data_IF_886222830396
#
_entry.id   IF_886222830396
#
_cell.length_a   1.000
_cell.length_b   1.000
_cell.length_c   1.000
_cell.angle_alpha   90.00
_cell.angle_beta   90.00
_cell.angle_gamma   90.00
#
_symmetry.space_group_name_H-M   'P 1'
#
loop_
_entity.id
_entity.type
_entity.pdbx_description
1 polymer ?
#
# COMPACT_ATOMS: atom_id res chain seq x y z
N UNK A 1 -19.95 15.33 4.02
CA UNK A 1 -20.98 15.57 4.97
C UNK A 1 -20.66 16.05 6.53
N UNK A 2 -20.51 16.91 7.06
CA UNK A 2 -20.27 17.83 8.25
C UNK A 2 -21.25 16.30 9.51
N UNK A 3 -19.24 15.73 10.10
CA UNK A 3 -19.51 14.85 11.36
C UNK A 3 -18.95 15.37 12.60
N UNK A 4 -19.64 15.49 13.58
CA UNK A 4 -18.85 16.80 14.80
C UNK A 4 -17.31 16.13 15.08
N UNK A 5 -16.91 14.78 14.44
CA UNK A 5 -15.57 14.34 15.04
C UNK A 5 -14.54 14.45 13.43
N UNK A 6 -15.21 15.00 12.66
CA UNK A 6 -14.68 14.44 10.94
C UNK A 6 -12.76 15.57 11.06
N UNK A 7 -12.61 16.36 12.27
CA UNK A 7 -11.55 16.78 12.23
C UNK A 7 -10.78 16.53 13.21
N UNK A 8 -10.39 15.69 13.81
CA UNK A 8 -10.31 14.60 15.03
C UNK A 8 -8.72 15.01 14.47
N UNK A 9 -7.59 15.36 15.54
CA UNK A 9 -6.12 15.50 14.87
C UNK A 9 -5.79 13.84 14.95
N UNK A 10 -6.27 13.27 15.86
CA UNK A 10 -5.77 11.60 15.70
C UNK A 10 -7.38 10.37 16.87
N UNK A 11 -6.72 9.47 15.81
CA UNK A 11 -7.57 7.96 16.46
C UNK A 11 -6.54 6.78 16.34
N UNK A 12 -7.47 6.00 17.23
CA UNK A 12 -6.73 4.58 17.60
C UNK A 12 -6.25 3.97 16.13
N UNK A 13 -6.59 4.60 14.41
CA UNK A 13 -6.71 3.73 13.79
C UNK A 13 -5.19 4.00 12.95
N UNK A 14 -4.69 5.24 13.99
CA UNK A 14 -3.20 5.80 13.02
C UNK A 14 -2.10 4.66 12.71
N UNK A 15 -2.64 3.65 13.82
CA UNK A 15 -1.65 2.44 14.00
C UNK A 15 -1.73 1.27 12.33
N UNK A 16 -2.92 1.42 12.13
CA UNK A 16 -3.23 0.69 10.97
C UNK A 16 -2.27 1.51 9.85
N UNK A 17 -2.93 2.92 10.00
CA UNK A 17 -2.45 3.97 9.00
C UNK A 17 -1.07 3.92 8.56
N UNK A 18 -0.43 3.98 9.85
CA UNK A 18 1.26 3.75 9.51
C UNK A 18 1.95 2.39 8.73
N UNK A 19 1.21 1.10 8.45
CA UNK A 19 1.27 0.20 7.78
C UNK A 19 0.79 0.41 6.33
N UNK A 20 -0.49 0.81 6.49
CA UNK A 20 -0.76 1.27 4.69
C UNK A 20 0.19 2.66 4.50
N UNK A 21 0.55 3.00 5.03
CA UNK A 21 1.48 4.31 4.53
C UNK A 21 3.05 3.51 4.45
N UNK A 22 3.37 3.00 4.93
CA UNK A 22 4.56 2.04 4.81
C UNK A 22 4.53 0.88 3.75
N UNK A 23 3.73 0.64 3.41
CA UNK A 23 3.00 -0.32 2.21
C UNK A 23 3.16 0.65 0.61
N UNK A 24 2.42 1.97 1.27
CA UNK A 24 2.16 2.51 -0.41
C UNK A 24 3.63 3.26 -0.70
N UNK A 25 4.57 3.54 0.10
CA UNK A 25 5.90 4.03 0.06
C UNK A 25 7.11 2.54 -0.54
N UNK A 26 6.32 1.47 -0.29
CA UNK A 26 7.56 0.03 -1.00
C UNK A 26 7.80 0.21 -2.08
N UNK A 27 9.09 0.73 -2.42
CA UNK A 27 9.37 0.72 -3.81
C UNK A 27 10.89 -0.20 -3.66
N UNK A 28 11.42 -0.57 -2.68
CA UNK A 28 12.58 -1.29 -2.48
C UNK A 28 12.77 -2.86 -3.06
N UNK A 29 11.71 -3.52 -3.24
CA UNK A 29 11.78 -4.67 -4.22
C UNK A 29 12.52 -4.20 -5.58
N UNK A 30 12.07 -3.07 -6.13
CA UNK A 30 12.65 -2.78 -7.61
C UNK A 30 13.50 -1.98 -7.66
N UNK A 31 14.24 -1.60 -6.76
CA UNK A 31 15.68 -0.60 -6.09
C UNK A 31 16.33 -1.18 -6.83
N UNK A 32 16.94 -2.26 -6.85
CA UNK A 32 18.39 -2.87 -8.06
C UNK A 32 17.76 -2.86 -9.69
N UNK A 33 16.74 -2.77 -9.57
CA UNK A 33 15.95 -2.66 -11.15
C UNK A 33 16.40 -1.52 -11.83
N UNK A 34 15.65 -0.61 -11.44
CA UNK A 34 15.92 0.89 -11.57
C UNK A 34 17.37 1.61 -11.02
N UNK A 35 17.75 0.78 -10.25
CA UNK A 35 20.00 1.14 -9.95
C UNK A 35 20.55 1.33 -11.51
N UNK A 36 20.57 -0.78 -11.88
CA UNK A 36 20.85 -0.72 -12.87
C UNK A 36 20.78 0.00 -13.94
N UNK A 37 19.11 0.57 -14.51
CA UNK A 37 18.75 0.89 -15.01
C UNK A 37 19.26 1.74 -15.83
N UNK A 38 20.18 2.61 -14.69
CA UNK A 38 20.12 4.28 -14.90
C UNK A 38 21.89 4.17 -15.02
N UNK A 39 22.14 4.96 -16.38
CA UNK A 39 22.85 5.03 -17.50
C UNK A 39 24.40 6.42 -16.28
N UNK A 40 25.56 5.50 -16.32
CA UNK A 40 26.38 5.72 -15.02
C UNK A 40 25.92 5.85 -14.08
N UNK A 41 25.46 4.54 -13.49
CA UNK A 41 24.66 4.72 -11.88
C UNK A 41 26.05 5.38 -10.88
N UNK A 42 25.41 6.06 -9.84
CA UNK A 42 26.63 6.53 -8.93
C UNK A 42 25.79 7.04 -8.01
N UNK A 43 26.80 7.13 -6.09
CA UNK A 43 25.70 7.32 -5.42
C UNK A 43 24.88 8.81 -5.53
N UNK A 44 25.40 9.15 -6.33
CA UNK A 44 25.34 10.73 -6.24
C UNK A 44 24.20 11.25 -6.92
N UNK A 45 23.76 10.54 -8.04
CA UNK A 45 23.16 10.60 -9.14
C UNK A 45 22.00 9.80 -8.20
N UNK A 46 22.06 8.09 -8.14
CA UNK A 46 21.13 7.38 -6.87
C UNK A 46 20.57 8.35 -6.05
N UNK A 47 21.10 9.57 -5.25
CA UNK A 47 20.39 10.11 -4.21
C UNK A 47 19.34 11.05 -4.30
N UNK A 48 19.69 11.42 -5.81
CA UNK A 48 19.14 12.73 -6.15
C UNK A 48 17.80 12.19 -7.26
N UNK A 49 18.04 10.94 -7.74
CA UNK A 49 16.58 10.04 -8.32
C UNK A 49 15.58 9.71 -7.19
N UNK A 50 16.31 9.01 -5.92
CA UNK A 50 15.87 8.47 -4.83
C UNK A 50 15.01 9.73 -4.27
N UNK A 51 15.44 10.82 -3.62
CA UNK A 51 14.63 11.58 -3.00
C UNK A 51 13.46 12.51 -3.60
N UNK A 52 14.20 13.12 -5.10
CA UNK A 52 13.48 13.21 -6.18
C UNK A 52 11.93 12.68 -5.81
N UNK A 53 12.24 11.52 -6.49
CA UNK A 53 10.67 10.41 -6.60
C UNK A 53 10.23 10.40 -5.07
N UNK A 54 10.57 9.89 -3.98
CA UNK A 54 10.22 10.07 -2.70
C UNK A 54 9.30 11.65 -2.49
N UNK A 55 9.80 12.82 -2.60
CA UNK A 55 9.40 13.85 -2.00
C UNK A 55 8.24 14.18 -2.99
N UNK A 56 8.42 13.64 -4.48
CA UNK A 56 7.27 14.00 -5.31
C UNK A 56 6.20 13.36 -5.03
N UNK A 57 6.32 11.74 -4.97
CA UNK A 57 5.31 11.16 -4.51
C UNK A 57 4.66 11.36 -3.29
N UNK A 58 5.66 11.85 -2.24
CA UNK A 58 4.63 12.29 -1.06
C UNK A 58 3.87 13.69 -1.42
N UNK A 59 3.97 14.53 -2.16
CA UNK A 59 3.07 15.45 -2.59
C UNK A 59 2.06 15.10 -2.95
N UNK A 60 2.11 14.19 -3.81
CA UNK A 60 1.06 13.38 -4.97
C UNK A 60 -0.13 12.92 -3.72
N UNK A 61 0.99 11.77 -2.99
CA UNK A 61 0.40 10.97 -1.81
C UNK A 61 -0.64 12.11 -0.65
N UNK A 62 -0.03 13.37 -0.43
CA UNK A 62 -0.81 14.14 0.47
C UNK A 62 -2.03 14.98 -0.28
N UNK A 63 -1.67 15.39 -1.07
CA UNK A 63 -2.87 15.79 -2.37
C UNK A 63 -4.12 15.14 -2.29
N UNK A 64 -4.13 14.10 -2.74
CA UNK A 64 -4.59 12.76 -2.78
C UNK A 64 -6.12 12.33 -1.37
N UNK A 65 -4.86 11.99 -0.81
CA UNK A 65 -5.40 12.07 0.84
C UNK A 65 -6.02 12.84 1.52
N UNK A 66 -5.59 14.07 1.31
CA UNK A 66 -5.79 15.62 2.04
C UNK A 66 -7.43 16.13 1.34
N UNK A 67 -7.37 15.61 -0.15
CA UNK A 67 -8.64 16.05 -1.16
C UNK A 67 -9.64 14.97 -1.01
N UNK A 68 -9.54 13.56 -0.69
CA UNK A 68 -10.48 12.45 -0.51
C UNK A 68 -11.23 12.82 0.62
N UNK A 69 -9.90 12.94 1.61
CA UNK A 69 -10.82 13.27 2.67
C UNK A 69 -11.56 13.92 3.10
N UNK A 70 -11.17 15.43 2.92
CA UNK A 70 -11.85 16.58 3.14
C UNK A 70 -12.86 16.55 2.23
N UNK A 71 -13.06 15.66 1.16
CA UNK A 71 -14.55 15.54 0.57
C UNK A 71 -15.47 14.82 1.07
N UNK A 72 -14.91 13.61 1.79
CA UNK A 72 -15.75 12.62 2.22
C UNK A 72 -16.12 12.78 3.70
N UNK A 73 -15.01 13.07 4.21
CA UNK A 73 -14.91 13.03 5.70
C UNK A 73 -15.29 11.86 6.62
N UNK A 74 -16.10 11.48 7.30
CA UNK A 74 -16.45 10.61 8.12
C UNK A 74 -17.02 9.23 7.36
N UNK A 75 -17.50 9.44 5.76
CA UNK A 75 -17.87 8.80 4.73
C UNK A 75 -16.84 7.87 4.18
N UNK A 76 -15.08 8.39 4.02
CA UNK A 76 -14.26 7.74 3.73
C UNK A 76 -14.00 6.40 3.54
N UNK A 77 -13.63 5.82 2.54
CA UNK A 77 -13.97 4.26 2.35
C UNK A 77 -12.16 3.93 2.33
N UNK A 78 -11.92 2.60 2.47
CA UNK A 78 -10.56 2.06 2.31
C UNK A 78 -10.16 2.09 0.74
N UNK A 79 -11.23 2.14 -0.23
CA UNK A 79 -10.98 2.73 -1.40
C UNK A 79 -11.69 3.83 -1.99
N UNK A 80 -10.58 4.68 -1.97
CA UNK A 80 -11.74 6.09 -2.16
C UNK A 80 -12.51 6.21 -3.50
N UNK A 81 -12.65 5.50 -4.77
CA UNK A 81 -13.23 5.41 -5.60
C UNK A 81 -14.75 5.06 -5.38
N UNK A 82 -14.89 4.46 -4.19
CA UNK A 82 -16.11 3.54 -3.68
C UNK A 82 -17.11 4.48 -2.77
N UNK A 83 -16.79 5.48 -2.66
CA UNK A 83 -17.63 7.03 -2.19
C UNK A 83 -17.95 7.80 -3.22
N UNK A 84 -17.61 7.55 -4.78
CA UNK A 84 -18.28 8.39 -5.67
C UNK A 84 -19.57 7.44 -5.82
N UNK A 85 -20.58 8.39 -6.82
CA UNK A 85 -21.51 7.36 -7.27
C UNK A 85 -21.49 6.54 -8.26
N UNK A 86 -22.65 6.08 -8.64
CA UNK A 86 -22.29 5.21 -10.05
C UNK A 86 -22.70 5.58 -11.08
N UNK A 87 -23.67 6.93 -11.29
CA UNK A 87 -24.65 7.68 -11.59
C UNK A 87 -22.96 8.93 -12.66
N UNK A 88 -21.81 8.68 -11.91
CA UNK A 88 -20.67 9.71 -12.22
C UNK A 88 -19.74 9.10 -13.18
N UNK A 89 -21.03 9.58 -14.63
CA UNK A 89 -19.93 9.39 -15.46
C UNK A 89 -18.04 10.02 -15.99
N UNK A 90 -17.64 10.91 -15.09
CA UNK A 90 -16.65 11.70 -15.23
C UNK A 90 -15.42 10.01 -14.02
N UNK A 91 -15.88 9.79 -13.34
CA UNK A 91 -15.39 8.62 -12.42
C UNK A 91 -15.69 7.67 -12.72
N UNK A 92 -16.73 7.16 -13.48
CA UNK A 92 -16.87 5.79 -13.88
C UNK A 92 -15.47 5.78 -15.26
N UNK A 93 -15.16 7.08 -16.07
CA UNK A 93 -13.95 6.97 -16.65
C UNK A 93 -12.63 6.94 -15.84
N UNK A 94 -12.74 7.54 -14.69
CA UNK A 94 -11.29 7.52 -13.81
C UNK A 94 -11.22 5.74 -12.98
N UNK A 95 -12.17 5.20 -12.55
CA UNK A 95 -12.56 3.40 -12.55
C UNK A 95 -12.00 3.05 -13.19
N UNK A 96 -12.41 3.06 -14.63
CA UNK A 96 -11.83 2.43 -16.34
C UNK A 96 -10.31 2.56 -16.34
N UNK A 97 -9.82 3.49 -16.05
CA UNK A 97 -8.34 4.12 -16.54
C UNK A 97 -7.57 3.33 -14.87
N UNK A 98 -8.20 3.72 -13.86
CA UNK A 98 -7.63 2.93 -12.31
C UNK A 98 -7.48 1.14 -12.92
N UNK A 99 -7.98 0.84 -13.10
CA UNK A 99 -8.70 -0.91 -13.55
C UNK A 99 -7.25 -0.88 -14.90
N UNK A 100 -7.22 -0.32 -16.01
CA UNK A 100 -6.22 -0.85 -16.60
C UNK A 100 -5.08 -0.16 -16.29
N UNK A 101 -4.54 0.39 -15.78
CA UNK A 101 -3.47 0.16 -14.96
C UNK A 101 -2.56 -0.77 -14.05
N UNK A 102 -3.91 -0.82 -12.72
CA UNK A 102 -2.98 -1.70 -12.01
C UNK A 102 -3.48 -3.20 -12.78
N UNK A 103 -4.24 -3.51 -14.34
CA UNK A 103 -3.92 -4.59 -15.28
C UNK A 103 -2.83 -4.95 -15.51
N UNK A 104 -1.93 -3.42 -16.16
CA UNK A 104 -0.59 -3.45 -16.89
C UNK A 104 0.36 -3.31 -15.85
N UNK A 105 0.14 -2.99 -14.39
CA UNK A 105 1.27 -3.34 -13.39
C UNK A 105 1.36 -4.56 -13.02
N UNK A 106 0.39 -5.20 -12.57
CA UNK A 106 0.34 -6.82 -12.61
C UNK A 106 0.91 -7.88 -13.20
N UNK A 107 1.64 -7.35 -14.96
CA UNK A 107 2.49 -8.31 -14.93
C UNK A 107 3.79 -8.19 -14.73
N UNK A 108 4.50 -7.21 -14.19
CA UNK A 108 5.41 -6.65 -13.74
C UNK A 108 5.56 -6.93 -12.38
N UNK A 109 4.32 -6.86 -11.41
CA UNK A 109 4.57 -7.75 -10.03
C UNK A 109 5.13 -9.06 -10.20
N UNK A 110 4.54 -9.99 -11.17
CA UNK A 110 4.01 -11.14 -11.53
C UNK A 110 6.24 -11.46 -12.06
N UNK A 111 6.39 -10.63 -12.69
CA UNK A 111 7.49 -10.76 -12.93
C UNK A 111 8.82 -10.60 -11.82
N UNK A 112 8.85 -9.75 -11.06
CA UNK A 112 9.38 -9.65 -9.63
C UNK A 112 9.22 -10.65 -8.87
N UNK A 113 8.15 -10.98 -8.23
CA UNK A 113 8.02 -11.87 -7.63
C UNK A 113 8.29 -13.49 -7.66
N UNK A 114 8.14 -13.74 -9.08
CA UNK A 114 8.78 -14.69 -9.89
C UNK A 114 10.35 -14.57 -10.03
N UNK A 115 11.28 -14.15 -9.88
CA UNK A 115 12.68 -13.59 -9.99
C UNK A 115 12.96 -14.10 -8.58
N UNK A 116 11.89 -13.38 -7.65
CA UNK A 116 12.44 -13.44 -6.22
C UNK A 116 12.62 -15.13 -5.92
N UNK A 117 11.23 -15.60 -6.06
CA UNK A 117 11.09 -16.93 -5.79
C UNK A 117 12.56 -18.06 -6.71
N UNK A 118 12.71 -17.74 -7.72
CA UNK A 118 13.59 -18.19 -8.84
C UNK A 118 14.68 -18.33 -8.25
N UNK A 119 15.53 -16.95 -7.61
CA UNK A 119 16.76 -16.59 -7.00
C UNK A 119 16.48 -17.22 -5.76
N UNK A 120 15.68 -17.50 -4.79
CA UNK A 120 15.98 -17.80 -3.43
C UNK A 120 15.89 -19.56 -3.28
N UNK A 121 14.87 -19.77 -4.22
CA UNK A 121 14.77 -21.56 -4.21
C UNK A 121 15.81 -22.18 -4.89
N UNK A 122 16.06 -21.72 -5.92
CA UNK A 122 17.04 -23.03 -7.17
C UNK A 122 18.44 -21.51 -7.29
N UNK A 123 19.64 -22.98 -7.03
CA UNK A 123 20.40 -22.15 -7.06
C UNK A 123 21.13 -22.30 -9.04
N UNK A 124 20.35 -22.51 -9.66
CA UNK A 124 20.50 -22.94 -11.35
C UNK A 124 19.04 -22.67 -11.91
N UNK A 125 19.39 -22.75 -13.40
CA UNK A 125 18.67 -22.47 -14.19
C UNK A 125 17.52 -22.93 -14.30
N UNK A 126 16.40 -22.84 -14.01
CA UNK A 126 14.66 -23.08 -13.76
C UNK A 126 14.70 -23.98 -14.85
N UNK A 127 13.83 -24.88 -15.18
CA UNK A 127 13.44 -25.67 -16.27
C UNK A 127 11.77 -25.22 -16.88
N UNK A 128 11.71 -24.82 -17.59
CA UNK A 128 9.99 -24.65 -18.67
C UNK A 128 9.21 -24.57 -18.03
N UNK A 129 8.95 -25.82 -17.50
CA UNK A 129 7.91 -26.42 -17.06
C UNK A 129 7.96 -25.84 -15.41
N UNK A 130 9.11 -26.12 -15.06
CA UNK A 130 8.56 -25.06 -13.28
C UNK A 130 8.69 -23.47 -13.45
N UNK A 131 9.45 -22.94 -14.59
CA UNK A 131 8.61 -21.58 -14.65
C UNK A 131 6.81 -21.16 -14.86
N UNK A 132 6.46 -22.49 -15.75
CA UNK A 132 5.37 -22.09 -15.83
C UNK A 132 4.56 -22.58 -14.75
N UNK A 133 4.85 -23.50 -13.97
CA UNK A 133 4.44 -24.28 -12.95
C UNK A 133 4.22 -22.80 -11.91
N UNK A 134 5.66 -21.74 -11.45
CA UNK A 134 5.61 -20.49 -10.50
C UNK A 134 4.65 -19.68 -10.59
N UNK A 135 4.86 -19.28 -12.11
CA UNK A 135 3.89 -18.44 -12.55
C UNK A 135 2.55 -18.55 -12.37
N UNK A 136 1.60 -19.93 -12.73
CA UNK A 136 0.48 -20.27 -12.31
C UNK A 136 -0.03 -20.32 -10.72
N UNK A 137 1.24 -20.38 -10.18
CA UNK A 137 0.95 -20.66 -8.59
C UNK A 137 0.99 -19.20 -7.65
N UNK A 138 1.86 -18.28 -8.51
CA UNK A 138 1.75 -16.39 -8.17
C UNK A 138 0.30 -16.08 -8.89
N UNK A 139 -0.60 -16.28 -9.85
CA UNK A 139 -1.46 -15.83 -10.43
C UNK A 139 -2.62 -16.66 -9.81
N UNK A 140 -2.95 -17.83 -9.69
CA UNK A 140 -3.80 -18.80 -8.87
C UNK A 140 -3.90 -18.20 -7.79
N UNK A 141 -2.81 -17.80 -6.84
CA UNK A 141 -3.17 -17.40 -5.48
C UNK A 141 -3.39 -15.95 -5.06
N UNK A 142 -2.89 -15.27 -6.49
CA UNK A 142 -3.49 -13.48 -6.01
C UNK A 142 -4.73 -13.85 -6.56
N UNK A 143 -5.76 -14.43 -7.54
CA UNK A 143 -7.05 -14.75 -7.98
C UNK A 143 -8.13 -15.41 -6.33
N UNK A 144 -7.26 -16.56 -5.56
CA UNK A 144 -7.81 -16.98 -4.70
C UNK A 144 -7.84 -15.56 -3.44
N UNK A 145 -6.99 -15.26 -3.23
CA UNK A 145 -6.81 -14.02 -2.35
C UNK A 145 -8.17 -12.88 -3.01
N UNK A 146 -8.31 -12.38 -4.18
CA UNK A 146 -8.75 -11.77 -4.58
C UNK A 146 -10.31 -12.43 -4.50
N UNK A 147 -10.77 -13.23 -4.62
CA UNK A 147 -12.07 -13.38 -4.43
C UNK A 147 -12.30 -13.93 -2.94
N UNK A 148 -11.80 -13.81 -2.29
CA UNK A 148 -11.45 -14.00 -0.97
C UNK A 148 -11.71 -12.80 0.44
N UNK A 149 -11.51 -11.76 -0.16
CA UNK A 149 -11.61 -10.21 0.24
C UNK A 149 -12.54 -9.55 -0.79
N UNK A 150 -13.16 -8.94 0.01
CA UNK A 150 -13.78 -7.12 -1.00
C UNK A 150 -13.30 -5.89 0.21
N UNK A 151 -12.22 -6.35 0.63
CA UNK A 151 -11.49 -5.23 1.69
C UNK A 151 -10.29 -4.66 0.99
N UNK A 152 -10.00 -3.60 0.31
CA UNK A 152 -9.19 -3.24 -0.24
C UNK A 152 -8.46 -2.65 0.73
N UNK A 153 -8.84 -1.86 2.00
CA UNK A 153 -8.08 -1.63 3.11
C UNK A 153 -7.85 -2.58 4.44
N UNK A 154 -8.22 -3.37 3.98
CA UNK A 154 -7.40 -4.61 5.23
C UNK A 154 -6.58 -5.45 4.53
N UNK A 155 -6.40 -5.56 3.40
CA UNK A 155 -5.30 -6.06 2.63
C UNK A 155 -4.39 -5.26 2.49
N UNK A 156 -4.50 -3.99 2.21
CA UNK A 156 -3.13 -2.75 2.08
C UNK A 156 -2.64 -2.46 3.92
N UNK A 157 -3.17 -3.05 4.58
CA UNK A 157 -3.24 -2.91 5.99
C UNK A 157 -2.36 -3.87 6.68
N UNK A 158 -2.88 -5.45 6.38
CA UNK A 158 -2.34 -6.51 6.49
C UNK A 158 -0.89 -6.51 5.83
N UNK A 159 -0.44 -6.52 4.28
CA UNK A 159 0.78 -6.41 3.59
C UNK A 159 1.34 -5.34 4.61
N UNK A 160 1.13 -3.60 4.68
CA UNK A 160 1.58 -2.62 5.27
C UNK A 160 2.46 -3.54 6.37
N UNK A 161 1.54 -3.79 7.44
CA UNK A 161 1.92 -4.49 8.94
C UNK A 161 3.20 -5.84 8.73
N UNK A 162 2.45 -6.48 8.23
CA UNK A 162 3.49 -8.09 8.03
C UNK A 162 4.93 -8.15 6.73
N UNK A 163 4.11 -7.27 5.57
CA UNK A 163 5.49 -7.02 4.51
C UNK A 163 6.24 -5.77 5.06
N UNK A 164 5.89 -4.95 4.45
CA UNK A 164 6.06 -3.48 4.37
C UNK A 164 6.74 -3.00 5.88
N UNK A 165 6.64 -3.16 6.92
CA UNK A 165 7.28 -2.56 8.34
C UNK A 165 8.48 -3.48 8.35
N UNK A 166 8.84 -4.85 8.20
CA UNK A 166 9.95 -5.37 8.48
C UNK A 166 10.85 -5.37 7.58
N UNK A 167 10.41 -5.20 6.08
CA UNK A 167 11.67 -5.27 4.99
C UNK A 167 12.25 -3.35 4.80
N UNK A 168 11.32 -2.40 5.74
CA UNK A 168 11.76 -1.14 5.48
C UNK A 168 12.08 -0.62 7.20
N UNK A 169 11.48 -1.19 7.68
CA UNK A 169 12.09 -0.43 8.58
C UNK A 169 13.37 -1.35 9.81
N UNK A 170 12.85 -2.67 9.78
CA UNK A 170 13.42 -3.89 10.64
C UNK A 170 14.89 -4.32 9.77
N UNK A 171 14.67 -4.81 8.78
CA UNK A 171 15.67 -5.40 7.60
C UNK A 171 17.02 -4.49 7.40
N UNK A 172 16.60 -3.18 6.90
CA UNK A 172 17.35 -2.15 6.17
C UNK A 172 18.71 -1.96 7.95
N UNK A 173 18.06 -1.45 8.70
CA UNK A 173 18.26 -0.82 9.80
C UNK A 173 18.97 -2.19 11.00
N UNK A 174 18.95 -3.47 10.79
CA UNK A 174 19.43 -3.93 11.32
C UNK A 174 21.01 -4.72 10.47
N UNK A 175 20.27 -4.41 9.04
CA UNK A 175 21.89 -4.91 8.08
C UNK A 175 22.96 -3.59 8.59
N UNK A 176 22.10 -2.43 8.81
CA UNK A 176 23.38 -1.48 8.97
C UNK A 176 23.84 -1.06 10.10
N UNK A 177 23.08 -1.68 11.69
CA UNK A 177 24.28 -2.44 12.82
C UNK A 177 24.97 -3.26 13.01
N UNK A 178 24.36 -4.61 11.91
CA UNK A 178 25.93 -5.45 11.83
C UNK A 178 26.70 -4.64 11.16
N UNK A 179 26.61 -3.98 10.26
CA UNK A 179 27.84 -3.58 9.45
C UNK A 179 28.86 -2.96 10.31
N UNK A 180 27.97 -1.78 11.07
CA UNK A 180 28.88 -0.73 11.28
C UNK A 180 29.51 -0.99 12.63
N UNK A 181 30.94 -0.91 12.59
CA UNK A 181 31.60 -0.95 13.50
C UNK A 181 31.45 -0.50 14.87
N UNK A 182 31.50 -1.60 16.41
CA UNK A 182 31.18 -0.63 17.35
C UNK A 182 30.18 -0.88 18.29
N UNK A 183 30.16 -0.10 19.51
CA UNK A 183 29.16 -0.34 20.10
C UNK A 183 27.29 -0.07 19.85
N UNK A 184 26.65 -1.01 20.40
CA UNK A 184 25.18 -0.92 19.92
C UNK A 184 24.82 0.85 19.95
N UNK A 185 24.80 1.04 21.21
CA UNK A 185 24.31 2.57 21.84
C UNK A 185 25.67 3.77 21.06
N UNK A 186 26.23 3.67 19.99
CA UNK A 186 26.82 4.46 19.71
C UNK A 186 26.21 5.51 19.04
N UNK A 187 26.63 6.87 19.12
CA UNK A 187 25.62 7.99 18.36
C UNK A 187 25.66 7.57 16.65
N UNK A 188 26.46 7.11 16.26
CA UNK A 188 26.18 6.37 14.53
C UNK A 188 25.11 5.13 14.33
N UNK A 189 25.02 4.57 15.56
CA UNK A 189 23.56 3.27 15.59
C UNK A 189 22.43 3.48 16.22
N UNK A 190 22.29 4.86 16.80
CA UNK A 190 21.05 5.31 17.69
C UNK A 190 19.83 5.81 16.44
N UNK A 191 20.26 5.93 15.54
CA UNK A 191 19.45 6.14 14.42
C UNK A 191 18.73 4.79 14.19
N UNK A 192 19.51 4.09 13.48
CA UNK A 192 19.35 2.81 13.24
C UNK A 192 18.39 1.87 14.28
N UNK A 193 19.01 2.10 15.29
CA UNK A 193 18.29 1.16 16.46
C UNK A 193 16.83 1.89 17.06
N UNK A 194 16.70 3.01 16.66
CA UNK A 194 15.43 3.81 16.82
C UNK A 194 14.34 3.67 15.65
N UNK A 195 15.12 3.19 14.79
CA UNK A 195 14.17 2.55 13.54
C UNK A 195 13.98 1.31 13.44
N UNK A 196 14.19 0.38 13.88
CA UNK A 196 13.65 -0.76 14.18
C UNK A 196 13.34 -0.65 15.53
N UNK A 197 13.19 0.16 16.83
CA UNK A 197 12.10 -0.48 17.61
C UNK A 197 10.89 0.39 17.30
N UNK A 198 10.92 1.60 16.58
CA UNK A 198 9.91 1.97 15.75
C UNK A 198 9.15 0.73 14.77
N UNK A 199 9.51 0.35 14.05
CA UNK A 199 9.00 -0.77 12.99
C UNK A 199 8.65 -2.14 13.96
N UNK A 200 9.52 -2.69 14.99
CA UNK A 200 8.74 -3.61 15.79
C UNK A 200 7.68 -3.44 16.55
N UNK A 201 7.23 -1.84 17.43
CA UNK A 201 6.34 -1.86 17.44
C UNK A 201 5.07 -1.29 16.86
N UNK A 202 5.21 -0.84 15.75
CA UNK A 202 4.14 -0.69 14.61
C UNK A 202 3.54 -2.19 14.00
N UNK A 203 5.11 -2.98 14.00
CA UNK A 203 4.49 -4.18 13.88
C UNK A 203 3.81 -5.25 14.50
N UNK A 204 4.25 -5.11 15.98
CA UNK A 204 3.13 -5.61 16.71
C UNK A 204 1.99 -5.06 17.18
N UNK A 205 1.70 -3.91 17.30
CA UNK A 205 0.74 -2.91 17.61
C UNK A 205 -0.68 -3.32 16.06
N UNK A 206 0.20 -3.21 15.03
CA UNK A 206 -0.64 -3.24 13.94
C UNK A 206 -1.04 -4.90 13.94
N UNK A 207 -0.56 -5.85 14.30
CA UNK A 207 -1.13 -6.82 13.91
C UNK A 207 -2.38 -7.33 15.20
N UNK A 208 -1.66 -6.35 16.46
CA UNK A 208 -2.86 -7.05 17.68
C UNK A 208 -3.69 -5.96 17.36
N UNK A 209 -4.08 -5.02 16.19
CA UNK A 209 -5.49 -3.77 15.74
C UNK A 209 -6.31 -5.66 15.00
N UNK A 210 -5.20 -5.91 13.95
CA UNK A 210 -6.06 -6.49 13.11
C UNK A 210 -6.44 -7.66 13.49
N UNK A 211 -6.03 -8.52 14.51
CA UNK A 211 -6.24 -10.02 15.03
C UNK A 211 -7.54 -9.37 15.88
N UNK A 212 -7.62 -8.11 16.47
CA UNK A 212 -8.51 -8.04 17.82
C UNK A 212 -9.75 -7.13 17.14
N UNK A 213 -9.65 -6.48 16.31
CA UNK A 213 -10.72 -5.82 15.24
C UNK A 213 -11.02 -6.29 14.28
N UNK A 214 -10.46 -7.68 14.22
CA UNK A 214 -10.79 -8.29 12.87
C UNK A 214 -12.22 -8.49 12.91
N UNK A 215 -13.25 -8.55 13.47
CA UNK A 215 -14.81 -8.26 13.57
C UNK A 215 -15.79 -7.06 13.64
N UNK A 216 -14.94 -5.84 13.70
CA UNK A 216 -15.17 -4.69 13.38
C UNK A 216 -14.98 -4.25 12.28
N UNK A 217 -14.05 -4.56 11.55
CA UNK A 217 -13.33 -4.51 10.39
C UNK A 217 -14.03 -5.04 9.00
N UNK A 218 -14.71 -5.86 9.90
CA UNK A 218 -16.09 -6.41 7.98
C UNK A 218 -17.43 -5.84 7.71
N UNK A 219 -17.11 -4.61 8.59
CA UNK A 219 -18.29 -3.65 7.74
C UNK A 219 -17.78 -2.89 6.21
N UNK A 220 -16.79 -4.04 5.86
CA UNK A 220 -16.84 -3.22 4.00
C UNK A 220 -17.88 -2.94 3.26
N UNK A 221 -18.46 -1.37 3.12
CA UNK A 221 -19.73 -0.96 2.03
C UNK A 221 -19.39 -1.59 0.75
N UNK A 222 -19.18 -2.95 0.35
CA UNK A 222 -18.72 -3.41 -1.24
C UNK A 222 -20.33 -3.54 -1.70
N UNK A 223 -19.92 -2.20 -2.80
CA UNK A 223 -21.16 -2.49 -3.62
C UNK A 223 -22.39 -1.72 -2.95
N UNK A 224 -22.04 -1.06 -1.83
CA UNK A 224 -23.10 -0.53 -1.06
C UNK A 224 -23.34 1.07 -1.53
N UNK A 225 -24.01 1.39 -2.02
CA UNK A 225 -24.56 2.57 -2.40
C UNK A 225 -24.49 4.04 -1.61
N UNK A 226 -23.37 5.20 -1.44
CA UNK A 226 -23.74 5.97 -0.32
C UNK A 226 -24.61 6.77 -0.24
N UNK A 227 -24.88 7.20 0.98
CA UNK A 227 -26.19 7.63 0.91
C UNK A 227 -26.92 8.86 0.52
N UNK A 228 -25.48 9.59 0.26
CA UNK A 228 -26.02 10.84 -0.61
C UNK A 228 -26.32 10.83 -1.65
N UNK A 229 -25.96 9.47 -2.44
CA UNK A 229 -26.39 8.93 -3.72
C UNK A 229 -27.44 8.42 -3.97
N UNK A 230 -28.16 8.13 -3.13
CA UNK A 230 -29.41 7.77 -3.12
C UNK A 230 -30.59 8.99 -3.02
N UNK A 231 -30.01 10.01 -2.66
CA UNK A 231 -31.03 11.06 -2.41
C UNK A 231 -31.13 12.34 -4.01
N UNK A 232 -29.78 12.10 -4.26
CA UNK A 232 -29.62 12.75 -5.94
C UNK A 232 -30.74 12.07 -7.11
N UNK A 233 -30.88 10.72 -6.88
CA UNK A 233 -31.66 10.33 -7.74
C UNK A 233 -33.39 10.71 -7.42
N UNK A 234 -33.80 10.89 -5.90
CA UNK A 234 -35.24 11.21 -5.54
C UNK A 234 -35.50 12.51 -6.41
N UNK A 235 -34.26 13.50 -6.73
CA UNK A 235 -34.43 15.12 -6.95
C UNK A 235 -34.44 14.72 -8.38
N UNK A 236 -33.62 14.52 -8.92
CA UNK A 236 -34.00 14.27 -10.49
C UNK A 236 -35.17 13.72 -10.82
N UNK A 237 -36.37 12.86 -10.32
CA UNK A 237 -37.52 12.28 -10.69
C UNK A 237 -38.25 13.48 -10.07
N UNK A 238 -38.31 14.23 -9.54
CA UNK A 238 -38.84 15.24 -8.90
C UNK A 238 -39.26 16.79 -9.33
N UNK A 239 -37.85 16.79 -10.59
CA UNK A 239 -38.00 18.06 -11.65
C UNK A 239 -38.57 16.84 -12.65
N UNK A 240 -39.13 15.93 -13.25
CA UNK A 240 -39.45 15.94 -14.59
C UNK A 240 -40.85 15.56 -14.07
N UNK A 241 -41.99 16.28 -13.86
CA UNK A 241 -42.80 16.17 -14.16
C UNK A 241 -43.73 17.69 -14.20
#
# INVERSE_FOLDING_TARGET
PSHDNAWKFANSDIVPAIGIMAFAFMCHHNTFLIYTSIQDASQKRWDIVTHASIVTSLLVACLFGIAGYATFTAYSQGDLLENYCWDDDLMNISRLLFSITILLTYPIECFVTREVIQNSLFSAPVSERTHYLITLCIVGSAYLISISTDCLGVVLELNGVLAAVPLAYVLPALSYLQLEEGFILSRRKIPALAVVMFGLTVAILGALFLFVDFSEIDTCSHGKIMPYCLNATFTNHSVAV
#
